data_IF_946053902073
#
_entry.id   IF_946053902073
#
_cell.length_a   1.000
_cell.length_b   1.000
_cell.length_c   1.000
_cell.angle_alpha   90.00
_cell.angle_beta   90.00
_cell.angle_gamma   90.00
#
_symmetry.space_group_name_H-M   'P 1'
#
loop_
_entity.id
_entity.type
_entity.pdbx_description
1 polymer ?
#
# COMPACT_ATOMS: atom_id res chain seq x y z
N UNK A 1 70.50 10.62 -30.03
CA UNK A 1 69.53 9.71 -30.45
C UNK A 1 68.06 9.53 -29.97
N UNK A 2 67.31 10.27 -30.63
CA UNK A 2 66.32 10.68 -29.89
C UNK A 2 65.26 9.27 -30.13
N UNK A 3 64.05 8.54 -29.10
CA UNK A 3 62.99 8.13 -29.26
C UNK A 3 61.82 8.52 -28.42
N UNK A 4 60.80 8.47 -29.37
CA UNK A 4 59.65 9.00 -28.84
C UNK A 4 58.77 8.23 -28.76
N UNK A 5 57.42 7.92 -28.18
CA UNK A 5 55.53 7.60 -27.70
C UNK A 5 55.91 6.02 -27.30
N UNK A 6 54.78 6.06 -26.52
CA UNK A 6 53.89 6.40 -26.08
C UNK A 6 52.98 5.63 -25.74
N UNK A 7 51.96 6.21 -24.85
CA UNK A 7 50.87 6.25 -23.63
C UNK A 7 50.00 4.55 -23.84
N UNK A 8 49.55 4.05 -23.22
CA UNK A 8 48.18 3.51 -22.37
C UNK A 8 47.85 3.27 -21.08
N UNK A 9 46.70 3.58 -21.37
CA UNK A 9 45.84 3.65 -19.56
C UNK A 9 45.91 2.24 -19.04
N UNK A 10 45.18 1.89 -17.98
CA UNK A 10 44.06 0.99 -17.30
C UNK A 10 44.49 1.84 -15.22
N UNK A 11 43.21 2.26 -15.02
CA UNK A 11 41.97 1.89 -14.01
C UNK A 11 42.80 0.67 -13.59
N UNK A 12 42.59 1.18 -11.86
CA UNK A 12 40.82 1.03 -11.48
C UNK A 12 41.16 1.92 -9.85
N UNK A 13 40.10 2.75 -10.05
CA UNK A 13 39.73 3.13 -8.55
C UNK A 13 38.68 2.64 -7.86
N UNK A 14 39.28 1.97 -6.87
CA UNK A 14 38.61 0.96 -6.00
C UNK A 14 37.40 2.52 -5.10
N UNK A 15 36.71 3.02 -5.49
CA UNK A 15 35.86 3.53 -4.50
C UNK A 15 34.80 2.98 -3.76
N UNK A 16 34.64 2.91 -2.98
CA UNK A 16 34.35 1.86 -1.93
C UNK A 16 32.57 2.94 -1.78
N UNK A 17 31.95 0.94 -1.35
CA UNK A 17 30.44 1.39 -1.63
C UNK A 17 30.07 1.87 -0.05
N UNK A 18 29.39 3.05 0.14
CA UNK A 18 29.00 3.85 0.75
C UNK A 18 27.44 3.09 0.57
N UNK A 19 26.89 2.22 1.42
CA UNK A 19 25.69 1.69 1.90
C UNK A 19 24.90 2.26 2.72
N UNK A 20 24.19 3.04 2.34
CA UNK A 20 23.36 4.31 2.38
C UNK A 20 22.27 2.91 3.06
N UNK A 21 22.24 2.38 4.76
CA UNK A 21 21.31 1.87 5.22
C UNK A 21 20.32 3.15 5.67
N UNK A 22 19.18 3.20 4.39
CA UNK A 22 17.94 3.69 5.35
C UNK A 22 17.06 2.79 5.90
N UNK A 23 17.59 3.16 7.42
CA UNK A 23 16.19 3.08 8.32
C UNK A 23 15.32 3.08 8.10
N UNK A 24 14.29 2.06 7.75
CA UNK A 24 13.03 2.04 6.69
C UNK A 24 12.20 2.35 8.50
N UNK A 25 11.67 3.31 9.16
CA UNK A 25 10.91 3.28 10.38
C UNK A 25 9.62 2.91 10.21
N UNK A 26 10.07 1.16 10.49
CA UNK A 26 8.83 0.83 10.95
C UNK A 26 7.35 1.18 11.80
N UNK A 27 6.46 2.28 11.50
CA UNK A 27 5.86 2.77 12.31
C UNK A 27 4.64 1.39 12.41
N UNK A 28 4.85 0.97 13.15
CA UNK A 28 3.67 -0.11 14.78
C UNK A 28 2.27 0.61 13.81
N UNK A 29 1.77 -0.51 13.01
CA UNK A 29 0.42 -0.41 12.45
C UNK A 29 -0.11 -0.01 13.72
N UNK A 30 -1.73 0.58 13.40
CA UNK A 30 -2.47 0.63 14.68
C UNK A 30 -3.40 -0.82 14.60
N UNK A 31 -3.40 -1.28 16.03
CA UNK A 31 -4.23 -2.68 15.86
C UNK A 31 -5.49 -3.07 15.63
N UNK A 32 -5.37 -3.59 14.47
CA UNK A 32 -6.62 -4.10 14.39
C UNK A 32 -7.59 -5.06 15.35
N UNK A 33 -8.71 -4.79 15.20
CA UNK A 33 -9.65 -5.45 15.67
C UNK A 33 -9.67 -7.09 15.84
N UNK A 34 -9.52 -7.80 17.04
CA UNK A 34 -9.58 -9.13 17.09
C UNK A 34 -10.55 -9.67 15.87
N UNK A 35 -9.75 -10.43 14.58
CA UNK A 35 -10.67 -11.23 13.82
C UNK A 35 -11.05 -12.41 14.00
N UNK A 36 -11.90 -12.96 13.55
CA UNK A 36 -12.80 -14.06 13.79
C UNK A 36 -11.78 -14.88 13.53
N UNK A 37 -11.34 -16.00 14.10
CA UNK A 37 -10.16 -16.65 14.31
C UNK A 37 -9.68 -17.48 13.19
N UNK A 38 -10.39 -17.76 12.29
CA UNK A 38 -10.07 -17.96 10.69
C UNK A 38 -9.66 -17.06 9.73
N UNK A 39 -8.97 -15.69 10.21
CA UNK A 39 -8.88 -14.54 9.02
C UNK A 39 -7.58 -14.27 10.23
N UNK A 40 -6.78 -13.01 9.28
CA UNK A 40 -5.54 -12.80 10.07
C UNK A 40 -5.80 -11.19 9.02
N UNK A 41 -5.67 -10.16 9.21
CA UNK A 41 -5.88 -8.94 8.78
C UNK A 41 -4.83 -7.96 9.29
N UNK A 42 -4.40 -7.31 8.34
CA UNK A 42 -2.98 -6.27 8.30
C UNK A 42 -3.05 -5.24 7.66
N UNK A 43 -2.93 -3.97 8.19
CA UNK A 43 -2.34 -2.51 7.41
C UNK A 43 -1.19 -2.23 7.51
N UNK A 44 -0.25 -1.96 6.37
CA UNK A 44 0.32 -1.23 6.43
C UNK A 44 0.26 0.43 5.59
N UNK A 45 1.31 1.77 5.92
CA UNK A 45 0.90 2.72 5.68
C UNK A 45 2.11 3.46 5.86
N UNK A 46 2.67 3.73 4.27
CA UNK A 46 3.64 4.92 4.06
C UNK A 46 3.39 6.15 3.43
N UNK A 47 4.41 6.79 3.70
CA UNK A 47 4.19 8.26 2.74
C UNK A 47 4.61 8.01 1.33
N UNK A 48 3.66 8.65 0.40
CA UNK A 48 4.10 8.63 -0.70
C UNK A 48 4.89 9.08 -1.54
N UNK A 49 5.45 8.32 -2.67
CA UNK A 49 7.21 9.06 -3.18
C UNK A 49 7.54 10.19 -3.54
N UNK A 50 6.48 10.90 -4.04
CA UNK A 50 6.29 12.49 -4.22
C UNK A 50 5.41 13.29 -3.54
N UNK A 51 4.93 12.68 -2.69
CA UNK A 51 3.89 13.77 -1.40
C UNK A 51 4.23 13.10 -0.26
N UNK A 52 5.07 13.70 0.51
CA UNK A 52 5.19 13.36 1.85
C UNK A 52 4.07 13.69 2.53
N UNK A 53 2.99 14.35 2.42
CA UNK A 53 1.71 14.94 2.89
C UNK A 53 0.95 13.80 2.82
N UNK A 54 0.56 13.05 1.58
CA UNK A 54 -0.23 12.21 1.22
C UNK A 54 0.31 10.57 1.63
N UNK A 55 -0.75 9.48 1.59
CA UNK A 55 -0.14 7.61 2.59
C UNK A 55 -0.78 7.12 1.57
N UNK A 56 0.03 6.67 1.01
CA UNK A 56 -0.12 5.07 0.65
C UNK A 56 -0.37 4.39 1.22
N UNK A 57 -1.65 3.34 1.79
CA UNK A 57 -2.34 2.49 1.93
C UNK A 57 -2.43 0.78 1.42
N UNK A 58 -2.32 -0.44 2.23
CA UNK A 58 -2.56 -1.38 1.82
C UNK A 58 -2.93 -2.43 3.21
N UNK A 59 -4.44 -2.56 2.72
CA UNK A 59 -5.24 -3.40 3.78
C UNK A 59 -5.12 -4.72 2.88
N UNK A 60 -4.57 -5.81 3.61
CA UNK A 60 -4.51 -7.25 3.81
C UNK A 60 -5.44 -7.91 4.70
N UNK A 61 -5.97 -9.22 3.73
CA UNK A 61 -6.61 -9.89 4.77
C UNK A 61 -6.70 -11.68 4.10
N UNK A 62 -5.98 -12.10 4.93
CA UNK A 62 -5.83 -13.50 4.25
C UNK A 62 -6.37 -15.00 5.77
N UNK A 63 -6.11 -15.89 5.05
CA UNK A 63 -7.11 -17.37 5.85
C UNK A 63 -5.77 -17.56 7.14
N UNK A 64 -6.02 -17.30 8.07
CA UNK A 64 -4.59 -18.19 9.51
C UNK A 64 -4.14 -18.83 9.31
N UNK A 65 -4.91 -20.00 8.38
CA UNK A 65 -4.43 -21.68 7.90
C UNK A 65 -3.77 -21.55 6.68
N UNK A 66 -3.76 -20.57 5.99
CA UNK A 66 -3.04 -20.75 4.48
C UNK A 66 -3.22 -18.88 4.03
N UNK A 67 -1.87 -18.58 4.67
CA UNK A 67 -1.88 -16.87 4.07
C UNK A 67 -2.04 -17.09 2.62
N UNK A 68 -1.70 -18.11 1.41
CA UNK A 68 -2.05 -18.10 0.12
C UNK A 68 -3.56 -18.17 -0.31
N UNK A 69 -4.54 -17.64 0.55
CA UNK A 69 -6.03 -17.20 0.48
C UNK A 69 -6.00 -15.91 1.03
N UNK A 70 -6.35 -15.26 0.19
CA UNK A 70 -6.71 -13.82 0.61
C UNK A 70 -7.35 -12.56 -0.05
N UNK A 71 -7.12 -10.97 0.32
CA UNK A 71 -7.41 -10.27 -0.64
C UNK A 71 -6.54 -8.98 -0.03
N UNK A 72 -6.58 -7.95 -0.91
CA UNK A 72 -5.95 -7.07 -0.61
C UNK A 72 -6.64 -5.65 -1.43
N UNK A 73 -6.79 -4.52 -0.59
CA UNK A 73 -6.71 -3.59 -1.30
C UNK A 73 -5.51 -2.37 -1.04
N UNK A 74 -5.37 -1.41 -2.30
CA UNK A 74 -3.92 -1.09 -2.19
C UNK A 74 -4.40 0.42 -2.71
N UNK A 75 -4.28 1.45 -1.86
CA UNK A 75 -4.45 2.73 -2.80
C UNK A 75 -3.30 3.32 -2.64
N UNK A 76 -2.75 4.22 -3.92
CA UNK A 76 -1.63 4.68 -3.81
C UNK A 76 -2.44 6.23 -4.11
N UNK A 77 -1.43 7.06 -3.01
CA UNK A 77 -2.17 8.62 -2.88
C UNK A 77 -2.05 9.24 -4.13
N UNK A 78 -0.63 9.37 -4.64
CA UNK A 78 0.23 9.86 -6.15
C UNK A 78 -0.56 10.01 -7.13
N UNK A 79 -0.95 8.84 -7.25
CA UNK A 79 -2.33 8.45 -8.49
C UNK A 79 -3.47 8.40 -8.28
N UNK A 80 -4.04 8.91 -6.70
CA UNK A 80 -5.06 8.63 -6.12
C UNK A 80 -6.02 6.91 -6.94
N UNK A 81 -5.41 6.31 -6.93
CA UNK A 81 -5.70 4.87 -8.07
C UNK A 81 -5.54 3.52 -6.57
N UNK A 82 -6.85 3.12 -6.26
CA UNK A 82 -7.22 2.14 -5.83
C UNK A 82 -6.73 0.56 -6.94
N UNK A 83 -6.15 -0.49 -6.38
CA UNK A 83 -6.19 -1.66 -6.56
C UNK A 83 -6.42 -2.20 -5.93
N UNK A 84 -7.51 -3.13 -6.07
CA UNK A 84 -8.01 -4.33 -5.64
C UNK A 84 -7.76 -5.59 -6.13
N UNK A 85 -7.38 -7.20 -5.30
CA UNK A 85 -7.47 -8.46 -5.98
C UNK A 85 -8.43 -9.26 -4.64
N UNK A 86 -8.29 -10.74 -5.16
CA UNK A 86 -8.93 -11.65 -4.44
C UNK A 86 -8.87 -13.10 -4.91
N UNK A 87 -7.53 -13.44 -4.32
CA UNK A 87 -7.44 -14.67 -4.19
C UNK A 87 -7.59 -16.01 -3.21
N UNK A 88 -9.36 -15.28 -2.79
CA UNK A 88 -9.54 -15.89 -1.43
C UNK A 88 -9.96 -17.10 -1.08
N UNK A 89 -10.84 -17.71 -2.58
CA UNK A 89 -11.26 -18.60 -2.74
C UNK A 89 -12.94 -18.30 -1.99
N UNK A 90 -12.98 -16.97 -2.06
CA UNK A 90 -14.69 -16.54 -1.29
C UNK A 90 -14.53 -15.00 -2.00
N UNK A 91 -15.92 -14.78 -1.24
CA UNK A 91 -16.25 -13.43 -2.10
C UNK A 91 -15.67 -12.68 -0.94
N UNK A 92 -15.37 -10.95 -1.54
CA UNK A 92 -14.65 -10.24 -0.80
C UNK A 92 -15.44 -8.89 -0.83
N UNK A 93 -15.58 -7.99 0.44
CA UNK A 93 -16.16 -6.60 0.26
C UNK A 93 -14.87 -5.82 0.37
N UNK A 94 -14.99 -4.66 -0.79
CA UNK A 94 -13.83 -3.82 -0.59
C UNK A 94 -14.57 -2.24 -0.61
N UNK A 95 -13.76 -1.75 0.27
CA UNK A 95 -14.42 -0.27 0.34
C UNK A 95 -13.17 1.02 0.77
N UNK A 96 -13.57 2.03 -0.25
CA UNK A 96 -12.66 3.20 0.12
C UNK A 96 -13.77 3.99 0.21
N UNK A 97 -13.39 5.23 1.66
CA UNK A 97 -14.05 6.58 1.92
C UNK A 97 -13.26 7.50 2.11
N UNK A 98 -13.81 8.52 2.22
CA UNK A 98 -13.13 10.15 2.26
C UNK A 98 -13.48 11.40 2.79
N UNK A 99 -13.03 11.99 3.55
CA UNK A 99 -13.87 13.14 4.89
C UNK A 99 -13.97 13.84 4.26
N UNK A 100 -14.69 14.84 4.69
CA UNK A 100 -14.64 16.69 4.27
C UNK A 100 -13.08 17.00 4.53
N UNK A 101 -12.80 17.71 4.33
CA UNK A 101 -11.56 19.06 3.93
C UNK A 101 -10.87 19.37 6.02
N UNK A 102 -12.22 19.31 6.88
CA UNK A 102 -11.86 19.52 8.48
C UNK A 102 -11.82 18.00 8.94
N UNK A 103 -12.33 17.25 7.79
CA UNK A 103 -12.28 15.47 8.98
C UNK A 103 -13.51 15.17 9.53
N UNK A 104 -14.27 15.90 9.58
CA UNK A 104 -15.83 15.76 10.48
C UNK A 104 -17.05 14.74 9.82
N UNK A 105 -16.90 14.51 8.88
CA UNK A 105 -17.83 13.48 8.27
C UNK A 105 -16.95 13.05 6.91
N UNK A 106 -17.65 11.79 6.48
CA UNK A 106 -17.58 11.05 5.14
C UNK A 106 -18.54 11.97 3.93
N UNK A 107 -17.39 12.21 3.40
CA UNK A 107 -17.70 13.11 2.13
C UNK A 107 -18.93 11.96 1.05
N UNK A 108 -17.47 10.69 0.42
CA UNK A 108 -18.14 10.11 -0.67
C UNK A 108 -17.44 8.67 0.44
N UNK A 109 -18.06 7.39 -0.34
CA UNK A 109 -17.94 6.17 -0.23
C UNK A 109 -18.08 5.46 -1.49
N UNK A 110 -16.78 4.67 -1.88
CA UNK A 110 -17.17 3.56 -2.52
C UNK A 110 -16.79 2.16 -2.32
N UNK A 111 -17.81 1.35 -2.45
CA UNK A 111 -18.15 -0.01 -2.56
C UNK A 111 -17.90 -1.03 -3.38
N UNK A 112 -17.00 -1.98 -3.12
CA UNK A 112 -17.31 -3.06 -4.28
C UNK A 112 -17.36 -4.35 -3.39
N UNK A 113 -18.20 -5.73 -4.06
CA UNK A 113 -17.71 -7.26 -3.73
C UNK A 113 -16.95 -7.69 -5.01
N UNK A 114 -16.39 -8.30 -4.35
CA UNK A 114 -15.46 -8.97 -5.66
C UNK A 114 -15.30 -10.55 -5.22
N UNK A 115 -15.55 -11.39 -6.31
CA UNK A 115 -15.11 -12.99 -6.52
C UNK A 115 -13.74 -13.24 -6.23
N UNK A 116 -13.92 -14.56 -5.93
CA UNK A 116 -12.51 -14.99 -5.84
C UNK A 116 -12.23 -15.23 -7.82
N UNK A 117 -10.56 -14.71 -7.81
CA UNK A 117 -9.79 -15.01 -8.63
C UNK A 117 -9.96 -13.68 -9.22
N UNK A 118 -10.56 -12.49 -9.02
CA UNK A 118 -10.90 -11.24 -9.26
C UNK A 118 -9.86 -10.49 -9.09
N UNK A 119 -9.71 -9.15 -9.75
CA UNK A 119 -9.25 -8.01 -9.60
C UNK A 119 -9.95 -6.60 -10.13
N UNK A 120 -9.58 -5.48 -9.51
CA UNK A 120 -9.88 -4.23 -10.39
C UNK A 120 -9.32 -3.15 -10.00
N UNK A 121 -9.09 -2.45 -11.15
CA UNK A 121 -8.36 -0.79 -10.40
C UNK A 121 -9.56 0.16 -10.67
N UNK A 122 -9.43 1.35 -10.18
CA UNK A 122 -10.47 2.47 -9.98
C UNK A 122 -9.71 3.70 -9.52
N UNK A 123 -9.31 4.61 -10.62
CA UNK A 123 -9.05 5.46 -10.21
C UNK A 123 -9.89 7.31 -9.38
N UNK A 124 -9.45 7.98 -8.48
CA UNK A 124 -10.26 8.48 -8.00
C UNK A 124 -9.73 10.11 -7.90
N UNK A 125 -10.87 10.64 -8.09
CA UNK A 125 -10.18 12.52 -8.07
C UNK A 125 -10.36 12.95 -6.22
N UNK A 126 -9.36 12.76 -5.76
CA UNK A 126 -10.03 13.13 -4.29
C UNK A 126 -8.92 14.05 -3.97
N UNK A 127 -10.05 15.56 -3.50
CA UNK A 127 -9.51 16.65 -3.09
C UNK A 127 -8.32 16.75 -1.99
N UNK A 128 -6.92 17.69 -1.78
CA UNK A 128 -6.41 17.14 -1.47
C UNK A 128 -6.29 17.80 0.13
N UNK A 129 -5.75 16.83 1.39
CA UNK A 129 -5.78 16.73 2.81
C UNK A 129 -6.89 16.01 3.00
N UNK A 130 -7.68 15.31 2.34
CA UNK A 130 -9.05 14.04 2.98
C UNK A 130 -8.39 13.13 3.69
N UNK A 131 -9.13 13.03 4.43
CA UNK A 131 -8.58 11.40 5.02
C UNK A 131 -9.34 10.52 3.87
N UNK A 132 -8.55 9.89 3.74
CA UNK A 132 -9.08 8.54 3.58
C UNK A 132 -9.02 7.02 4.31
N UNK A 133 -10.15 6.55 3.94
CA UNK A 133 -10.32 4.92 4.73
C UNK A 133 -10.13 4.13 3.82
N UNK A 134 -9.35 2.92 4.14
CA UNK A 134 -9.14 1.59 2.88
C UNK A 134 -9.73 0.42 3.75
N UNK A 135 -10.45 -0.39 2.87
CA UNK A 135 -10.88 -1.67 4.00
C UNK A 135 -10.90 -2.84 2.95
N UNK A 136 -10.73 -3.60 3.56
CA UNK A 136 -11.36 -5.64 2.48
C UNK A 136 -11.67 -6.24 3.66
N UNK A 137 -12.81 -6.85 3.71
CA UNK A 137 -13.53 -8.10 4.34
C UNK A 137 -14.14 -8.93 3.82
N UNK A 138 -14.17 -10.05 4.92
CA UNK A 138 -14.91 -10.64 4.53
C UNK A 138 -16.33 -10.17 4.87
N UNK A 139 -17.97 -10.89 4.13
CA UNK A 139 -19.27 -10.21 3.96
C UNK A 139 -19.61 -10.65 5.80
N UNK A 140 -19.72 -10.01 6.52
CA UNK A 140 -20.58 -9.96 8.16
C UNK A 140 -19.34 -10.72 8.98
N UNK A 141 -17.88 -10.18 8.49
CA UNK A 141 -16.75 -11.19 9.19
C UNK A 141 -15.65 -10.00 9.54
N UNK A 142 -14.67 -10.71 9.13
CA UNK A 142 -12.86 -9.71 9.58
C UNK A 142 -13.20 -9.01 8.58
N UNK A 143 -12.27 -7.59 8.72
CA UNK A 143 -12.21 -6.59 7.65
C UNK A 143 -10.62 -6.25 8.51
N UNK A 144 -9.76 -6.21 7.23
CA UNK A 144 -9.03 -5.02 7.49
C UNK A 144 -9.08 -3.78 7.11
N UNK A 145 -8.74 -2.63 7.73
CA UNK A 145 -9.04 -1.44 7.85
C UNK A 145 -7.95 -0.84 7.94
N UNK A 146 -7.65 0.57 7.04
CA UNK A 146 -5.96 1.25 7.28
C UNK A 146 -6.54 2.53 6.84
N UNK A 147 -6.11 3.65 7.22
CA UNK A 147 -6.44 5.21 7.07
C UNK A 147 -5.35 6.14 7.12
N UNK A 148 -5.55 7.23 5.96
CA UNK A 148 -4.45 7.89 5.41
C UNK A 148 -4.58 9.13 5.45
N UNK A 149 -3.65 10.49 4.77
CA UNK A 149 -4.42 11.80 3.56
C UNK A 149 -4.27 10.93 2.06
N UNK A 150 -5.09 11.60 1.08
CA UNK A 150 -4.90 11.62 -0.14
C UNK A 150 -4.58 13.50 -0.27
#
# INVERSE_FOLDING_TARGET
>A
MRIIKKSTLTSVVGLTTTAVAALVLAVPGTAQAAPSAYWKVDCDKSAATNDPGAHDLLATIWRSNDATKGARASFKASSETLSISNWSRAMMGYKLQWTTANGSRIERTWEFDLGSGGSKTVDFEIPEGRTVYLSVGTPGGSTAHCSGKA
#
